data_IF_786008894195
#
_entry.id   IF_786008894195
#
_cell.length_a   1.000
_cell.length_b   1.000
_cell.length_c   1.000
_cell.angle_alpha   90.00
_cell.angle_beta   90.00
_cell.angle_gamma   90.00
#
_symmetry.space_group_name_H-M   'P 1'
#
loop_
_entity.id
_entity.type
_entity.pdbx_description
1 polymer ?
#
# COMPACT_ATOMS: atom_id res chain seq x y z
N UNK A 1 -2.34 -2.55 1.15
CA UNK A 1 -1.00 -3.68 1.14
C UNK A 1 -1.37 -4.84 -0.29
N UNK A 2 -0.08 -4.14 -0.73
CA UNK A 2 -0.27 -5.44 -2.03
C UNK A 2 0.53 -6.88 -1.75
N UNK A 3 0.60 -7.93 -2.02
CA UNK A 3 1.11 -8.88 -1.25
C UNK A 3 2.12 -9.61 -2.81
N UNK A 4 2.91 -9.50 -3.58
CA UNK A 4 3.37 -9.92 -4.54
C UNK A 4 3.93 -11.41 -4.42
N UNK A 5 3.05 -12.33 -4.21
CA UNK A 5 3.86 -13.72 -4.15
C UNK A 5 4.81 -14.19 -2.94
N UNK A 6 4.65 -13.60 -1.61
CA UNK A 6 5.69 -14.04 -0.34
C UNK A 6 5.23 -15.51 0.17
N UNK A 7 5.94 -16.26 0.15
CA UNK A 7 6.06 -17.43 0.88
C UNK A 7 5.92 -17.34 2.12
N UNK A 8 5.93 -16.50 2.97
CA UNK A 8 5.59 -16.65 4.16
C UNK A 8 4.70 -16.15 5.12
N UNK A 9 4.88 -15.65 5.86
CA UNK A 9 3.50 -15.54 7.41
C UNK A 9 2.38 -14.29 6.30
N UNK A 10 2.98 -13.25 5.72
CA UNK A 10 2.81 -11.91 5.40
C UNK A 10 1.19 -11.75 4.86
N UNK A 11 1.02 -12.97 4.11
CA UNK A 11 -0.96 -12.84 3.87
C UNK A 11 -1.70 -12.74 5.49
N UNK A 12 -1.26 -13.81 5.80
CA UNK A 12 -1.87 -13.91 7.31
C UNK A 12 -1.75 -12.75 8.02
N UNK A 13 -0.45 -12.15 8.32
CA UNK A 13 -0.25 -10.67 8.80
C UNK A 13 -1.40 -9.83 8.54
N UNK A 14 -1.45 -9.34 7.37
CA UNK A 14 -2.30 -8.43 6.83
C UNK A 14 -4.00 -8.81 6.59
N UNK A 15 -4.45 -10.18 6.49
CA UNK A 15 -5.68 -10.78 6.80
C UNK A 15 -5.91 -10.39 8.30
N UNK A 16 -5.02 -10.65 9.38
CA UNK A 16 -5.25 -10.23 10.53
C UNK A 16 -5.59 -8.55 10.81
N UNK A 17 -4.84 -7.63 10.65
CA UNK A 17 -4.51 -6.52 10.51
C UNK A 17 -6.34 -5.75 9.89
N UNK A 18 -6.66 -6.96 8.86
CA UNK A 18 -7.71 -6.21 8.18
C UNK A 18 -9.20 -6.21 9.35
N UNK A 19 -8.63 -8.19 9.53
CA UNK A 19 -9.94 -7.70 10.93
C UNK A 19 -10.04 -6.71 12.03
N UNK A 20 -8.80 -6.54 12.08
CA UNK A 20 -8.52 -4.94 13.62
C UNK A 20 -8.70 -3.49 13.07
N UNK A 21 -8.64 -3.39 11.74
CA UNK A 21 -8.51 -1.91 10.85
C UNK A 21 -9.29 -2.08 9.35
N UNK A 22 -10.74 -2.12 9.74
CA UNK A 22 -11.59 -2.04 8.07
C UNK A 22 -10.92 -1.41 7.34
N UNK A 23 -10.11 -0.18 7.61
CA UNK A 23 -9.35 0.88 6.60
C UNK A 23 -7.89 -0.13 5.59
N UNK A 24 -7.58 -1.46 6.22
CA UNK A 24 -6.76 -2.09 5.92
C UNK A 24 -7.66 -2.97 4.89
N UNK A 25 -6.97 -2.96 3.44
CA UNK A 25 -7.28 -3.60 2.27
C UNK A 25 -6.44 -4.39 2.09
N UNK A 26 -6.20 -5.78 1.30
CA UNK A 26 -5.32 -6.48 0.93
C UNK A 26 -5.28 -7.15 0.02
N UNK A 27 -4.56 -7.30 -1.11
CA UNK A 27 -4.10 -7.49 -2.29
C UNK A 27 -3.72 -8.83 -2.63
N UNK A 28 -3.83 -9.95 -2.67
CA UNK A 28 -2.81 -11.10 -2.59
C UNK A 28 -2.73 -11.40 -4.28
N UNK A 29 -1.63 -11.30 -5.12
CA UNK A 29 -0.91 -12.17 -6.13
C UNK A 29 -0.54 -13.85 -5.76
N UNK A 30 -0.48 -14.86 -6.97
CA UNK A 30 -1.10 -15.78 -6.75
C UNK A 30 0.86 -16.21 -6.71
N UNK A 31 1.47 -15.64 -7.49
CA UNK A 31 2.67 -15.66 -7.64
C UNK A 31 3.39 -14.45 -7.41
N UNK A 32 5.11 -14.10 -7.59
CA UNK A 32 5.92 -13.30 -7.51
C UNK A 32 5.51 -12.72 -9.16
N UNK A 33 5.03 -11.64 -9.40
CA UNK A 33 4.99 -10.99 -10.71
C UNK A 33 6.34 -9.74 -10.71
N UNK A 34 6.70 -9.06 -9.84
CA UNK A 34 7.39 -7.87 -9.42
C UNK A 34 7.00 -6.51 -9.38
N UNK A 35 7.14 -5.91 -8.83
CA UNK A 35 7.49 -4.58 -8.31
C UNK A 35 5.84 -3.44 -8.95
N UNK A 36 6.28 -3.49 -10.09
CA UNK A 36 5.48 -2.65 -11.03
C UNK A 36 4.12 -3.32 -11.03
N UNK A 37 3.82 -4.40 -11.63
CA UNK A 37 2.17 -5.20 -11.48
C UNK A 37 1.83 -4.79 -10.51
N UNK A 38 2.48 -5.17 -8.96
CA UNK A 38 1.61 -4.59 -7.34
C UNK A 38 1.79 -3.57 -7.38
N UNK A 39 2.64 -2.32 -7.80
CA UNK A 39 1.86 -0.83 -7.62
C UNK A 39 0.65 -0.67 -8.90
N UNK A 40 0.87 -1.14 -10.10
CA UNK A 40 -0.32 -1.04 -10.77
C UNK A 40 -1.44 -1.31 -10.33
N UNK A 41 -1.47 -2.64 -9.71
CA UNK A 41 -3.05 -2.53 -9.39
C UNK A 41 -3.47 -1.93 -8.02
N UNK A 42 -2.31 -1.76 -7.19
CA UNK A 42 -2.40 -1.27 -6.18
C UNK A 42 -3.51 0.06 -6.35
N UNK A 43 -2.39 1.05 -7.35
CA UNK A 43 -3.49 2.34 -7.95
C UNK A 43 -4.49 1.88 -8.86
N UNK A 44 -4.87 1.01 -9.83
CA UNK A 44 -6.25 0.58 -10.17
C UNK A 44 -7.28 0.67 -8.39
N UNK A 45 -6.87 0.08 -7.50
CA UNK A 45 -8.05 -0.41 -6.27
C UNK A 45 -7.65 0.98 -5.51
N UNK A 46 -6.81 1.87 -5.65
CA UNK A 46 -6.98 2.65 -4.66
C UNK A 46 -8.26 3.98 -5.27
N UNK A 47 -8.81 4.46 -3.99
CA UNK A 47 -9.65 5.20 -3.96
C UNK A 47 -9.70 6.47 -3.18
N UNK A 48 -9.50 7.77 -3.36
CA UNK A 48 -9.16 9.12 -3.31
C UNK A 48 -8.69 10.05 -3.79
N UNK A 49 -8.29 11.34 -3.69
CA UNK A 49 -7.77 12.17 -4.37
C UNK A 49 -6.60 12.08 -4.71
N UNK A 50 -5.63 11.63 -3.84
CA UNK A 50 -4.37 11.58 -3.30
C UNK A 50 -3.67 10.13 -3.33
N UNK A 51 -3.19 9.81 -4.27
CA UNK A 51 -2.55 8.15 -3.67
C UNK A 51 -0.96 8.39 -3.35
N UNK A 52 -0.95 7.71 -2.60
CA UNK A 52 0.73 7.88 -1.81
C UNK A 52 0.95 6.54 -1.64
N UNK A 53 2.28 6.10 -2.27
CA UNK A 53 2.79 4.75 -2.22
C UNK A 53 3.91 5.46 -1.21
N UNK A 54 4.09 3.99 -0.33
CA UNK A 54 5.08 3.67 0.47
C UNK A 54 5.91 2.46 0.23
N UNK A 55 7.12 2.53 0.66
CA UNK A 55 7.92 1.15 0.75
C UNK A 55 7.72 0.60 1.80
N UNK A 56 7.93 -0.93 2.06
CA UNK A 56 7.22 -1.76 3.11
C UNK A 56 8.73 -1.88 4.23
N UNK A 57 10.06 -1.67 3.73
CA UNK A 57 10.98 -1.52 4.58
C UNK A 57 11.53 -0.43 5.22
N UNK A 58 10.24 0.77 5.46
CA UNK A 58 10.61 1.39 6.45
C UNK A 58 11.92 2.41 6.42
N UNK A 59 12.37 2.70 4.88
CA UNK A 59 13.26 3.82 4.76
C UNK A 59 12.34 4.99 4.75
N UNK A 60 11.29 5.00 4.71
CA UNK A 60 10.31 6.70 4.46
C UNK A 60 9.60 6.33 5.72
N UNK A 61 9.90 7.93 6.29
CA UNK A 61 9.27 8.28 7.99
C UNK A 61 7.59 8.72 7.13
N UNK A 62 6.39 8.10 8.30
CA UNK A 62 4.90 8.53 7.71
C UNK A 62 4.92 10.08 7.95
N UNK A 63 5.62 10.38 9.35
CA UNK A 63 5.56 11.72 9.32
C UNK A 63 5.78 13.05 7.90
N UNK A 64 6.20 12.28 6.70
CA UNK A 64 6.32 13.23 5.42
C UNK A 64 4.55 12.88 4.85
N UNK A 65 4.12 11.96 5.14
CA UNK A 65 2.76 11.63 4.65
C UNK A 65 1.64 13.54 4.32
N UNK A 66 1.78 13.99 5.48
CA UNK A 66 0.99 15.41 5.39
C UNK A 66 1.59 16.79 4.84
N UNK A 67 2.78 16.53 4.30
CA UNK A 67 3.61 17.33 3.69
C UNK A 67 3.36 16.88 2.47
N UNK A 68 3.74 15.62 2.12
CA UNK A 68 2.66 15.65 0.58
C UNK A 68 1.65 15.79 0.10
N UNK A 69 0.66 15.62 0.85
CA UNK A 69 -0.40 15.79 0.85
C UNK A 69 -1.04 17.10 0.39
N UNK A 70 -0.11 18.11 1.75
CA UNK A 70 -0.75 19.54 1.65
C UNK A 70 0.15 20.17 -0.04
N UNK A 71 1.48 19.57 -0.42
CA UNK A 71 1.66 19.70 -1.80
C UNK A 71 0.71 19.48 -2.67
N UNK A 72 0.00 18.57 -2.99
CA UNK A 72 -0.24 18.29 -4.07
C UNK A 72 -1.76 19.10 -3.52
N UNK A 73 -2.37 19.65 -2.68
CA UNK A 73 -3.82 19.62 -2.70
C UNK A 73 -3.82 21.65 -2.84
N UNK A 74 -3.22 21.72 -2.14
CA UNK A 74 -2.94 23.51 -1.53
C UNK A 74 -2.03 24.39 -2.45
N UNK A 75 -0.65 23.49 -3.12
CA UNK A 75 0.40 24.61 -3.77
C UNK A 75 0.57 24.22 -5.26
N UNK A 76 -0.18 22.97 -5.24
CA UNK A 76 -0.32 22.53 -7.08
C UNK A 76 -1.32 23.22 -7.80
#
# INVERSE_FOLDING_TARGET
FVNDGSTDASWKVICDLQKKNPCVKGICFRRNYGKSPALNVGFERAQGDVVITMDADLQDSPDEIPGLYKMITTDG
#
